data_IF_677280167313
#
_entry.id   IF_677280167313
#
_cell.length_a   1.000
_cell.length_b   1.000
_cell.length_c   1.000
_cell.angle_alpha   90.00
_cell.angle_beta   90.00
_cell.angle_gamma   90.00
#
_symmetry.space_group_name_H-M   'P 1'
#
loop_
_entity.id
_entity.type
_entity.pdbx_description
1 polymer ?
#
# COMPACT_ATOMS: atom_id res chain seq x y z
N UNK A 1 -8.28 -1.37 41.73
CA UNK A 1 -8.05 -2.73 41.19
C UNK A 1 -7.04 -3.36 42.28
N UNK A 2 -7.34 -4.78 42.70
CA UNK A 2 -6.60 -5.06 42.88
C UNK A 2 -5.51 -6.40 42.23
N UNK A 3 -4.08 -5.95 42.58
CA UNK A 3 -3.26 -6.81 41.14
C UNK A 3 -3.45 -8.44 41.89
N UNK A 4 -2.14 -9.45 40.81
CA UNK A 4 -2.28 -10.71 41.02
C UNK A 4 -1.85 -10.60 42.84
N UNK A 5 -0.87 -10.11 42.63
CA UNK A 5 0.12 -10.20 44.01
C UNK A 5 -0.80 -9.74 45.08
N UNK A 6 -1.66 -8.83 45.04
CA UNK A 6 -2.02 -8.36 46.61
C UNK A 6 -3.59 -10.11 46.82
N UNK A 7 -4.28 -10.17 45.59
CA UNK A 7 -4.77 -11.69 45.87
C UNK A 7 -4.14 -12.62 46.03
N UNK A 8 -3.33 -13.10 45.62
CA UNK A 8 -2.59 -14.10 46.30
C UNK A 8 -2.30 -13.99 47.76
N UNK A 9 -1.69 -12.45 47.64
CA UNK A 9 -1.66 -12.20 49.82
C UNK A 9 -2.73 -12.15 50.56
N UNK A 10 -3.47 -11.87 49.95
CA UNK A 10 -4.57 -11.60 50.45
C UNK A 10 -5.28 -13.65 51.16
N UNK A 11 -4.88 -14.59 50.08
CA UNK A 11 -5.45 -15.33 50.21
C UNK A 11 -4.62 -16.39 50.88
N UNK A 12 -2.99 -16.14 51.14
CA UNK A 12 -2.56 -16.92 52.04
C UNK A 12 -2.54 -15.95 53.51
N UNK A 13 -3.13 -15.37 53.79
CA UNK A 13 -3.65 -14.68 55.20
C UNK A 13 -5.41 -15.42 55.20
N UNK A 14 -5.58 -15.52 54.56
CA UNK A 14 -6.88 -15.89 54.64
C UNK A 14 -6.98 -17.71 55.21
N UNK A 15 -5.52 -18.34 54.59
CA UNK A 15 -5.19 -19.69 55.31
C UNK A 15 -4.94 -19.33 56.66
N UNK A 16 -3.84 -18.32 56.37
CA UNK A 16 -3.19 -18.28 58.27
C UNK A 16 -4.45 -17.93 59.42
N UNK A 17 -5.50 -16.86 58.96
CA UNK A 17 -6.99 -16.60 59.85
C UNK A 17 -8.00 -18.26 59.52
N UNK A 18 -7.31 -19.24 59.16
CA UNK A 18 -8.21 -20.51 59.28
C UNK A 18 -9.39 -20.45 58.23
N UNK A 19 -9.23 -19.49 57.30
CA UNK A 19 -11.21 -19.26 56.40
C UNK A 19 -11.71 -18.12 57.09
N UNK A 20 -10.77 -17.08 58.39
CA UNK A 20 -11.92 -16.23 58.62
C UNK A 20 -11.75 -14.82 57.90
N UNK A 21 -13.02 -14.94 56.57
CA UNK A 21 -12.57 -13.48 55.53
C UNK A 21 -12.46 -12.22 56.61
N UNK A 22 -13.52 -11.86 57.85
CA UNK A 22 -13.13 -10.91 58.48
C UNK A 22 -11.68 -10.72 59.30
N UNK A 23 -11.35 -11.86 59.70
CA UNK A 23 -10.18 -11.59 60.74
C UNK A 23 -8.62 -11.44 59.30
N UNK A 24 -9.28 -11.55 58.22
CA UNK A 24 -7.83 -11.39 57.53
C UNK A 24 -8.12 -10.26 56.98
N UNK A 25 -9.22 -9.48 56.77
CA UNK A 25 -9.21 -8.06 56.41
C UNK A 25 -8.45 -7.24 57.15
N UNK A 26 -8.71 -7.57 58.55
CA UNK A 26 -8.40 -6.82 59.55
C UNK A 26 -6.47 -6.82 59.73
N UNK A 27 -6.03 -8.14 59.67
CA UNK A 27 -4.97 -8.87 59.75
C UNK A 27 -4.10 -8.24 58.43
N UNK A 28 -4.91 -8.24 57.43
CA UNK A 28 -3.98 -7.59 56.16
C UNK A 28 -3.95 -6.33 55.54
N UNK A 29 -4.63 -5.34 57.20
CA UNK A 29 -5.07 -4.20 57.09
C UNK A 29 -3.44 -3.95 57.70
N UNK A 30 -3.92 -4.31 58.65
CA UNK A 30 -2.42 -4.19 59.28
C UNK A 30 -1.15 -4.58 58.83
N UNK A 31 -1.15 -5.39 57.99
CA UNK A 31 0.15 -6.25 57.81
C UNK A 31 0.85 -5.32 56.44
N UNK A 32 -0.46 -4.46 55.56
CA UNK A 32 0.33 -3.72 54.73
C UNK A 32 -0.79 -2.06 54.88
N UNK A 33 -0.27 -1.19 55.38
CA UNK A 33 -0.65 -0.12 55.18
C UNK A 33 -1.18 0.79 54.55
N UNK A 34 0.25 0.60 54.04
CA UNK A 34 0.12 1.21 52.41
C UNK A 34 -0.67 0.66 50.93
N UNK A 35 -1.36 -0.22 51.18
CA UNK A 35 -2.23 -1.21 50.14
C UNK A 35 -3.73 -0.79 51.12
N UNK A 36 -4.67 -0.93 49.52
CA UNK A 36 -5.92 -0.80 49.95
C UNK A 36 -6.39 -2.24 50.33
N UNK A 37 -6.88 -1.88 51.81
CA UNK A 37 -7.73 -2.83 52.61
C UNK A 37 -8.74 -3.33 51.73
N UNK A 38 -8.72 -5.09 51.11
CA UNK A 38 -9.87 -5.67 50.99
C UNK A 38 -11.04 -6.08 51.73
N UNK A 39 -12.28 -5.81 50.91
CA UNK A 39 -13.51 -6.26 52.00
C UNK A 39 -13.77 -7.35 52.39
N UNK A 40 -14.84 -8.02 53.09
CA UNK A 40 -14.73 -8.82 53.95
C UNK A 40 -15.04 -9.96 52.28
N UNK A 41 -15.85 -9.40 51.21
CA UNK A 41 -16.52 -10.25 50.12
C UNK A 41 -15.66 -10.29 49.22
N UNK A 42 -14.38 -9.46 49.04
CA UNK A 42 -13.78 -9.68 48.07
C UNK A 42 -12.80 -10.90 48.46
N UNK A 43 -12.63 -11.11 49.92
CA UNK A 43 -12.20 -12.43 49.70
C UNK A 43 -12.75 -13.60 49.81
N UNK A 44 -14.20 -13.50 50.20
CA UNK A 44 -15.08 -15.02 50.18
C UNK A 44 -14.65 -15.27 48.68
N UNK A 45 -15.12 -14.15 47.81
CA UNK A 45 -15.30 -14.37 46.32
C UNK A 45 -14.02 -14.92 45.83
N UNK A 46 -12.46 -14.56 46.77
CA UNK A 46 -11.74 -14.71 46.01
C UNK A 46 -11.48 -16.64 46.16
N UNK A 47 -11.63 -16.78 47.34
CA UNK A 47 -11.70 -18.35 47.77
C UNK A 47 -12.87 -19.25 46.82
N UNK A 48 -14.38 -18.73 46.98
CA UNK A 48 -14.93 -19.47 46.31
C UNK A 48 -14.35 -19.26 44.48
N UNK A 49 -14.04 -18.53 43.70
CA UNK A 49 -13.26 -18.25 42.64
C UNK A 49 -12.48 -19.26 42.33
N UNK A 50 -10.65 -19.40 43.42
CA UNK A 50 -10.47 -20.12 43.39
C UNK A 50 -10.54 -21.96 43.41
N UNK A 51 -11.06 -21.91 44.44
CA UNK A 51 -12.14 -23.45 44.51
C UNK A 51 -13.20 -23.95 43.14
N UNK A 52 -13.57 -22.72 42.53
CA UNK A 52 -14.37 -23.45 41.46
C UNK A 52 -13.89 -23.25 40.06
N UNK A 53 -13.27 -22.45 39.46
CA UNK A 53 -11.95 -21.82 38.77
C UNK A 53 -10.42 -22.02 38.44
N UNK A 54 -9.73 -22.54 39.61
CA UNK A 54 -8.33 -22.27 39.85
C UNK A 54 -7.93 -21.00 39.77
N UNK A 55 -8.97 -19.17 39.49
CA UNK A 55 -8.53 -18.53 38.98
C UNK A 55 -8.36 -17.32 40.10
N UNK A 56 -7.01 -16.58 40.55
CA UNK A 56 -7.20 -15.64 41.68
C UNK A 56 -7.59 -14.35 40.68
N UNK A 57 -7.85 -14.57 39.64
CA UNK A 57 -8.41 -12.52 38.68
C UNK A 57 -9.96 -13.10 38.64
N UNK A 58 -10.45 -11.95 38.99
CA UNK A 58 -12.06 -11.76 38.29
C UNK A 58 -12.13 -12.13 37.11
N UNK A 59 -13.24 -12.80 36.93
CA UNK A 59 -13.28 -13.21 35.12
C UNK A 59 -13.89 -12.35 34.11
N UNK A 60 -14.19 -11.06 35.05
CA UNK A 60 -14.05 -9.96 33.93
C UNK A 60 -13.27 -9.43 33.00
N UNK A 61 -11.74 -9.92 33.57
CA UNK A 61 -10.80 -10.12 33.24
C UNK A 61 -10.49 -11.43 31.50
N UNK A 62 -11.21 -12.51 31.95
CA UNK A 62 -11.14 -13.41 30.77
C UNK A 62 -12.40 -13.26 29.63
N UNK A 63 -12.98 -12.40 29.45
CA UNK A 63 -14.39 -12.22 28.75
C UNK A 63 -14.07 -10.44 28.69
N UNK A 64 -12.87 -10.02 28.52
CA UNK A 64 -12.69 -8.75 27.62
C UNK A 64 -12.27 -9.33 26.49
N UNK A 65 -13.32 -10.17 25.73
CA UNK A 65 -13.47 -10.35 24.43
C UNK A 65 -14.21 -9.28 24.07
N UNK A 66 -13.55 -7.71 23.47
CA UNK A 66 -14.37 -6.48 23.60
C UNK A 66 -15.26 -6.51 22.35
N UNK A 67 -16.20 -5.49 22.80
CA UNK A 67 -17.21 -5.06 21.98
C UNK A 67 -17.03 -5.94 20.61
N UNK A 68 -18.46 -6.62 20.49
CA UNK A 68 -17.95 -6.83 18.72
C UNK A 68 -17.96 -6.13 17.55
N UNK A 69 -17.18 -7.37 17.24
CA UNK A 69 -16.07 -6.25 15.99
C UNK A 69 -17.26 -5.70 14.71
N UNK A 70 -17.82 -6.08 14.64
CA UNK A 70 -18.62 -5.78 13.53
C UNK A 70 -20.26 -5.57 14.16
N UNK A 71 -21.01 -4.34 13.32
CA UNK A 71 -22.42 -3.67 13.71
C UNK A 71 -23.00 -4.35 12.70
N UNK A 72 -22.63 -5.61 12.12
CA UNK A 72 -22.97 -6.20 10.58
C UNK A 72 -23.40 -7.79 11.39
N UNK A 73 -24.73 -8.02 10.57
CA UNK A 73 -24.74 -10.00 10.96
C UNK A 73 -24.01 -10.45 10.13
N UNK A 74 -24.05 -12.10 10.30
CA UNK A 74 -23.38 -12.48 9.29
C UNK A 74 -23.97 -12.66 7.83
N UNK A 75 -25.70 -12.44 7.76
CA UNK A 75 -26.23 -12.30 6.09
C UNK A 75 -25.57 -11.20 5.85
N UNK A 76 -25.54 -9.80 6.19
CA UNK A 76 -25.39 -8.49 6.02
C UNK A 76 -23.65 -8.54 5.13
N UNK A 77 -22.91 -9.32 6.38
CA UNK A 77 -21.15 -9.75 5.92
C UNK A 77 -21.62 -10.24 4.33
N UNK A 78 -21.99 -11.74 4.13
CA UNK A 78 -22.01 -12.48 3.07
C UNK A 78 -22.82 -11.69 2.03
N UNK A 79 -23.73 -10.83 2.22
CA UNK A 79 -24.53 -9.49 1.29
C UNK A 79 -23.28 -9.27 0.38
N UNK A 80 -22.35 -8.20 1.60
CA UNK A 80 -21.38 -7.19 1.12
C UNK A 80 -20.23 -8.13 0.32
N UNK A 81 -20.00 -9.12 0.37
CA UNK A 81 -19.25 -9.84 0.08
C UNK A 81 -19.43 -10.90 -1.48
N UNK A 82 -20.77 -11.06 -1.34
CA UNK A 82 -21.40 -11.35 -2.79
C UNK A 82 -21.51 -10.39 -3.93
N UNK A 83 -21.86 -9.02 -3.05
CA UNK A 83 -22.11 -7.91 -3.70
C UNK A 83 -20.65 -7.39 -4.57
N UNK A 84 -18.96 -7.67 -3.67
CA UNK A 84 -17.88 -7.36 -4.39
C UNK A 84 -17.37 -8.14 -5.22
N UNK A 85 -17.72 -9.77 -5.09
CA UNK A 85 -17.43 -10.58 -6.21
C UNK A 85 -18.47 -10.52 -7.70
N UNK A 86 -19.54 -10.07 -7.42
CA UNK A 86 -20.41 -10.09 -8.80
C UNK A 86 -20.08 -8.50 -9.42
N UNK A 87 -19.60 -7.36 -8.69
CA UNK A 87 -18.69 -6.15 -8.97
C UNK A 87 -17.85 -6.13 -8.48
N UNK A 88 -16.16 -6.49 -8.96
CA UNK A 88 -15.14 -5.87 -8.21
C UNK A 88 -14.75 -4.40 -7.70
N UNK A 89 -15.74 -3.45 -8.95
CA UNK A 89 -15.30 -2.13 -8.96
C UNK A 89 -16.24 -1.47 -8.14
N UNK A 90 -17.13 -1.80 -7.82
CA UNK A 90 -18.26 -1.32 -6.42
C UNK A 90 -17.10 -0.43 -5.30
N UNK A 91 -17.20 0.93 -5.29
CA UNK A 91 -17.15 1.64 -4.58
C UNK A 91 -17.62 0.96 -2.53
N UNK A 92 -16.41 1.41 -1.75
CA UNK A 92 -16.94 1.21 -0.44
C UNK A 92 -17.99 2.05 -0.40
N UNK A 93 -18.10 3.02 -0.25
CA UNK A 93 -19.71 3.77 0.01
C UNK A 93 -20.91 3.48 -0.96
N UNK A 94 -20.52 3.01 -2.28
CA UNK A 94 -21.59 2.47 -2.40
C UNK A 94 -22.51 1.20 -1.64
N UNK A 95 -21.75 0.26 -1.39
CA UNK A 95 -21.46 -1.19 -0.39
C UNK A 95 -22.42 -0.54 0.88
N UNK A 96 -22.27 0.83 1.48
CA UNK A 96 -22.35 0.73 2.57
C UNK A 96 -23.98 1.73 2.51
N UNK A 97 -24.20 2.33 1.44
CA UNK A 97 -25.37 3.01 1.21
C UNK A 97 -26.86 1.72 0.85
N UNK A 98 -26.04 0.74 0.07
CA UNK A 98 -26.72 -0.24 -0.35
C UNK A 98 -26.80 -1.07 0.78
N UNK A 99 -26.11 -1.62 1.39
CA UNK A 99 -26.56 -2.13 2.34
C UNK A 99 -26.44 -1.86 4.28
N UNK A 100 -26.73 -0.45 3.91
CA UNK A 100 -27.65 0.25 5.00
C UNK A 100 -26.76 0.41 6.55
N UNK A 101 -25.23 0.60 5.83
CA UNK A 101 -24.05 -0.04 6.54
C UNK A 101 -23.28 1.37 6.98
N UNK A 102 -22.38 1.37 7.22
CA UNK A 102 -21.31 2.46 7.89
C UNK A 102 -19.79 2.23 6.61
N UNK A 103 -19.52 2.84 5.81
CA UNK A 103 -18.37 3.05 5.30
C UNK A 103 -17.27 2.31 6.12
N UNK A 104 -16.63 2.96 7.30
CA UNK A 104 -15.88 2.12 7.93
C UNK A 104 -15.95 0.74 8.28
N UNK A 105 -17.31 0.35 8.28
CA UNK A 105 -17.02 -0.88 8.83
C UNK A 105 -17.45 -2.00 7.12
N UNK A 106 -17.38 -1.43 6.37
CA UNK A 106 -17.66 -1.97 5.33
C UNK A 106 -15.83 -2.38 4.64
N UNK A 107 -15.05 -1.50 4.75
CA UNK A 107 -13.98 -1.25 4.57
C UNK A 107 -13.09 -2.32 5.59
N UNK A 108 -14.04 -2.10 7.11
CA UNK A 108 -13.09 -3.25 7.67
C UNK A 108 -13.62 -4.79 7.65
N UNK A 109 -14.55 -5.02 7.15
CA UNK A 109 -14.88 -6.40 6.54
C UNK A 109 -14.13 -6.77 5.14
N UNK A 110 -13.77 -5.82 4.26
CA UNK A 110 -13.16 -5.93 3.30
C UNK A 110 -11.89 -6.43 3.51
N UNK A 111 -10.70 -5.75 4.12
CA UNK A 111 -9.73 -5.96 4.82
C UNK A 111 -9.85 -7.04 5.64
N UNK A 112 -10.47 -7.65 6.39
CA UNK A 112 -10.66 -8.95 7.21
C UNK A 112 -10.76 -9.92 6.07
N UNK A 113 -11.13 -9.72 5.59
CA UNK A 113 -11.56 -11.30 4.06
C UNK A 113 -10.68 -10.59 3.46
N UNK A 114 -9.26 -9.88 3.61
CA UNK A 114 -7.98 -9.77 2.49
C UNK A 114 -8.24 -9.01 0.99
N UNK A 115 -9.19 -8.42 1.32
CA UNK A 115 -9.80 -7.54 -0.11
C UNK A 115 -9.34 -6.60 -0.05
N UNK A 116 -8.27 -5.82 -0.81
CA UNK A 116 -7.51 -5.13 -0.78
C UNK A 116 -8.13 -4.01 -1.81
N UNK A 117 -8.16 -2.68 -2.18
CA UNK A 117 -8.24 -1.92 -3.24
C UNK A 117 -7.05 -1.79 -4.13
N UNK A 118 -6.90 -2.53 -5.06
CA UNK A 118 -5.77 -2.88 -6.27
C UNK A 118 -6.35 -0.99 -7.37
N UNK A 119 -5.11 -0.49 -8.11
CA UNK A 119 -5.40 0.45 -8.61
C UNK A 119 -5.02 0.12 -9.75
N UNK A 120 -5.70 0.51 -10.88
CA UNK A 120 -5.62 -0.06 -11.85
C UNK A 120 -4.43 0.65 -12.88
N UNK A 121 -3.83 0.09 -13.92
CA UNK A 121 -2.30 0.71 -14.17
C UNK A 121 -3.40 0.53 -15.93
N UNK A 122 -2.95 2.22 -15.88
CA UNK A 122 -3.68 2.47 -17.89
C UNK A 122 -2.40 2.17 -18.44
N UNK A 123 -2.69 1.13 -18.97
CA UNK A 123 -1.65 0.93 -20.31
C UNK A 123 -2.58 1.25 -21.80
N UNK A 124 -1.98 1.07 -22.90
CA UNK A 124 -2.17 1.14 -24.31
C UNK A 124 -3.56 0.23 -24.50
N UNK A 125 -4.45 0.93 -25.33
CA UNK A 125 -5.72 -0.04 -25.92
C UNK A 125 -5.34 -0.55 -27.05
N UNK A 126 -4.67 -1.78 -26.78
CA UNK A 126 -3.66 -2.58 -28.01
C UNK A 126 -5.21 -2.92 -28.36
N UNK A 127 -5.28 -2.46 -30.06
CA UNK A 127 -6.17 -3.98 -30.57
C UNK A 127 -5.49 -5.51 -30.88
N UNK A 128 -6.96 -6.18 -30.64
CA UNK A 128 -6.93 -7.84 -30.73
C UNK A 128 -5.35 -8.37 -31.91
N UNK A 129 -5.39 -7.81 -32.85
CA UNK A 129 -4.21 -8.11 -33.66
C UNK A 129 -2.86 -7.35 -33.53
N UNK A 130 -2.76 -6.56 -32.51
CA UNK A 130 -1.76 -6.30 -32.15
C UNK A 130 -1.00 -7.15 -31.13
N UNK A 131 -1.56 -8.04 -30.24
CA UNK A 131 -1.10 -8.97 -29.94
C UNK A 131 -0.32 -10.01 -30.73
N UNK A 132 -0.72 -10.14 -31.54
CA UNK A 132 0.18 -11.00 -32.03
C UNK A 132 1.37 -10.82 -33.24
N UNK A 133 0.95 -9.74 -33.79
CA UNK A 133 2.06 -8.69 -34.17
C UNK A 133 3.33 -8.64 -32.96
N UNK A 134 3.30 -8.70 -31.90
CA UNK A 134 4.18 -8.32 -30.65
C UNK A 134 4.94 -10.02 -30.27
N UNK A 135 4.00 -10.12 -30.12
CA UNK A 135 4.46 -11.91 -30.29
C UNK A 135 5.64 -12.04 -31.52
N UNK A 136 4.73 -12.54 -32.34
CA UNK A 136 6.06 -12.47 -33.64
C UNK A 136 7.01 -11.43 -33.89
N UNK A 137 7.33 -10.65 -33.62
CA UNK A 137 8.26 -9.89 -33.33
C UNK A 137 9.13 -9.90 -32.30
N UNK A 138 8.48 -10.41 -30.96
CA UNK A 138 9.63 -10.67 -30.09
C UNK A 138 9.85 -12.54 -30.22
N UNK A 139 9.60 -12.80 -30.68
CA UNK A 139 9.89 -14.39 -31.22
C UNK A 139 11.17 -13.81 -32.60
N UNK A 140 10.84 -13.23 -33.34
CA UNK A 140 12.14 -12.96 -34.44
C UNK A 140 12.99 -12.46 -33.72
N UNK A 141 13.07 -11.74 -33.01
CA UNK A 141 14.30 -11.08 -32.35
C UNK A 141 15.46 -11.65 -31.56
N UNK A 142 14.23 -12.67 -30.45
CA UNK A 142 14.85 -13.94 -30.30
C UNK A 142 15.85 -15.07 -30.80
N UNK A 143 15.27 -15.36 -31.95
CA UNK A 143 15.85 -16.16 -33.18
C UNK A 143 16.75 -15.23 -34.00
N UNK A 144 16.85 -14.04 -34.05
CA UNK A 144 18.01 -13.10 -34.87
C UNK A 144 19.42 -13.03 -33.47
N UNK A 145 19.06 -13.07 -32.23
CA UNK A 145 19.58 -13.07 -31.00
C UNK A 145 20.72 -14.35 -30.92
N UNK A 146 19.60 -15.54 -31.38
CA UNK A 146 20.61 -17.02 -31.28
C UNK A 146 21.27 -17.28 -32.16
N UNK A 147 20.85 -16.53 -33.74
CA UNK A 147 21.87 -16.41 -34.61
C UNK A 147 23.42 -15.78 -34.35
N UNK A 148 22.60 -14.16 -33.98
CA UNK A 148 24.08 -13.76 -33.94
C UNK A 148 23.97 -13.30 -32.21
N UNK A 149 24.93 -13.85 -31.59
CA UNK A 149 24.95 -13.36 -30.05
C UNK A 149 25.48 -11.66 -29.73
N UNK A 150 25.86 -10.65 -30.87
CA UNK A 150 25.77 -9.53 -31.02
C UNK A 150 24.77 -8.85 -31.41
N UNK A 151 23.49 -9.51 -32.09
CA UNK A 151 22.61 -8.34 -32.88
C UNK A 151 21.90 -7.56 -31.74
N UNK A 152 21.34 -7.69 -30.71
CA UNK A 152 20.88 -7.01 -29.88
C UNK A 152 21.61 -5.66 -29.41
N UNK A 153 22.67 -5.77 -29.18
CA UNK A 153 23.54 -4.78 -29.16
C UNK A 153 24.20 -3.59 -30.54
N UNK A 154 24.00 -4.66 -31.57
CA UNK A 154 24.09 -3.75 -32.73
C UNK A 154 22.54 -2.83 -33.60
N UNK A 155 21.52 -2.86 -32.46
CA UNK A 155 20.11 -2.35 -32.71
C UNK A 155 20.53 -1.14 -32.35
N UNK A 156 20.32 -0.16 -32.56
CA UNK A 156 20.67 1.50 -32.53
C UNK A 156 18.70 1.70 -32.67
N UNK A 157 18.33 1.57 -30.84
CA UNK A 157 17.05 2.28 -30.47
C UNK A 157 16.92 3.33 -30.65
N UNK A 158 15.94 4.30 -30.90
CA UNK A 158 15.65 5.29 -30.99
C UNK A 158 14.55 5.61 -30.18
N UNK A 159 13.89 6.84 -29.78
CA UNK A 159 12.85 7.45 -29.68
C UNK A 159 12.95 9.22 -29.07
N UNK A 160 11.96 9.74 -29.50
CA UNK A 160 11.71 10.88 -29.04
C UNK A 160 10.87 11.43 -27.80
N UNK A 161 11.13 13.04 -27.06
CA UNK A 161 10.49 12.61 -25.87
C UNK A 161 10.12 14.03 -26.03
N UNK A 162 8.98 14.91 -25.52
CA UNK A 162 8.79 16.05 -25.71
C UNK A 162 8.77 16.39 -24.14
N UNK A 163 9.52 17.38 -24.02
CA UNK A 163 9.39 17.94 -22.62
C UNK A 163 8.78 19.10 -22.40
N UNK A 164 7.58 19.49 -21.40
CA UNK A 164 6.88 20.64 -21.59
C UNK A 164 7.13 21.38 -20.26
N UNK A 165 6.92 22.74 -20.20
CA UNK A 165 7.19 23.61 -18.90
C UNK A 165 5.94 23.33 -17.24
N UNK A 166 4.95 22.03 -17.94
CA UNK A 166 4.53 21.90 -16.72
C UNK A 166 4.84 20.33 -15.80
N UNK A 167 5.90 20.04 -16.60
CA UNK A 167 6.95 19.01 -15.79
C UNK A 167 5.35 17.48 -15.30
N UNK A 168 6.93 16.27 -15.34
CA UNK A 168 5.52 15.44 -14.79
C UNK A 168 5.22 15.19 -13.26
N UNK A 169 4.08 16.77 -12.98
CA UNK A 169 3.87 16.76 -11.71
C UNK A 169 3.01 15.54 -11.69
N UNK A 170 3.28 15.15 -10.29
CA UNK A 170 2.49 14.21 -9.43
C UNK A 170 1.64 14.88 -8.27
N UNK A 171 0.17 15.50 -8.56
CA UNK A 171 -0.88 15.73 -7.48
C UNK A 171 -0.78 15.07 -6.24
N UNK A 172 -0.17 13.65 -6.09
CA UNK A 172 -0.76 12.55 -5.02
C UNK A 172 0.71 13.14 -4.06
N UNK A 173 2.07 13.31 -4.66
CA UNK A 173 2.90 14.04 -4.07
C UNK A 173 3.67 15.24 -3.32
N UNK A 174 2.27 15.60 -3.83
CA UNK A 174 2.33 17.38 -3.69
C UNK A 174 1.68 17.67 -2.40
N UNK A 175 2.24 17.64 -1.31
CA UNK A 175 1.54 18.15 -0.01
C UNK A 175 2.25 19.67 0.68
N UNK A 176 0.94 20.06 1.19
CA UNK A 176 1.15 21.08 2.14
C UNK A 176 1.33 20.91 3.27
N UNK A 177 2.18 21.51 3.75
CA UNK A 177 1.66 20.76 5.54
C UNK A 177 1.35 22.59 6.33
N UNK A 178 0.20 22.67 6.83
CA UNK A 178 0.03 24.11 7.74
C UNK A 178 -0.79 24.01 8.80
N UNK A 179 -0.46 24.20 9.93
CA UNK A 179 -1.54 24.66 11.04
C UNK A 179 -2.83 25.50 10.85
N UNK A 180 -2.98 26.30 9.52
CA UNK A 180 -4.00 26.69 9.16
C UNK A 180 -4.43 26.62 7.67
N UNK A 181 -5.40 26.55 7.23
CA UNK A 181 -5.45 26.49 5.81
C UNK A 181 -5.06 27.46 5.03
N UNK A 182 -4.00 27.53 4.04
CA UNK A 182 -2.77 27.99 3.60
C UNK A 182 -4.03 28.63 2.38
N UNK A 183 -4.86 28.33 1.98
CA UNK A 183 -5.32 28.35 0.76
C UNK A 183 -4.78 28.32 -0.61
N UNK A 184 -3.70 26.98 -0.28
CA UNK A 184 -2.90 27.01 -1.83
C UNK A 184 -2.85 26.95 -2.89
N UNK A 185 -2.82 27.86 -3.58
CA UNK A 185 -3.60 28.22 -5.29
C UNK A 185 -1.86 27.75 -6.11
N UNK A 186 -1.92 27.06 -7.10
CA UNK A 186 -0.75 26.73 -7.95
C UNK A 186 -1.47 26.71 -9.17
N UNK A 187 -0.78 27.53 -9.91
CA UNK A 187 -1.16 27.73 -11.18
C UNK A 187 -0.42 26.25 -12.17
N UNK A 188 -1.50 25.97 -12.78
CA UNK A 188 -1.57 24.71 -13.86
C UNK A 188 -1.35 25.22 -15.08
N UNK A 189 -1.94 26.07 -15.50
CA UNK A 189 -2.49 26.20 -17.02
C UNK A 189 -1.85 27.37 -16.87
N UNK A 190 -0.80 27.58 -17.76
CA UNK A 190 -0.22 28.84 -18.23
C UNK A 190 -0.66 29.12 -19.51
N UNK A 191 -0.76 30.21 -20.06
CA UNK A 191 -0.96 30.38 -21.49
C UNK A 191 0.11 30.67 -22.64
N UNK A 192 1.26 30.65 -21.79
CA UNK A 192 2.78 30.53 -22.62
C UNK A 192 2.82 29.06 -22.86
N UNK A 193 2.93 28.24 -23.92
CA UNK A 193 3.02 26.75 -23.98
C UNK A 193 4.06 26.86 -24.71
N UNK A 194 5.58 26.21 -24.42
CA UNK A 194 6.58 25.93 -24.89
C UNK A 194 6.83 24.48 -24.44
N UNK A 195 7.14 23.49 -26.18
CA UNK A 195 7.43 22.11 -25.75
C UNK A 195 9.26 22.12 -26.27
N UNK A 196 9.70 21.55 -25.85
CA UNK A 196 10.31 20.97 -26.45
C UNK A 196 11.01 19.21 -26.80
N UNK A 197 11.17 19.43 -27.85
CA UNK A 197 10.95 17.74 -28.48
C UNK A 197 12.80 17.63 -28.84
N UNK A 198 13.07 16.16 -28.21
CA UNK A 198 14.26 15.76 -27.96
C UNK A 198 14.48 14.35 -28.36
N UNK A 199 15.46 14.11 -29.55
CA UNK A 199 15.50 13.06 -29.60
C UNK A 199 17.26 12.14 -29.37
N UNK A 200 16.88 10.80 -28.90
CA UNK A 200 17.84 9.79 -28.33
C UNK A 200 18.20 8.56 -28.58
N UNK A 201 19.20 7.89 -28.92
CA UNK A 201 19.62 7.10 -29.60
C UNK A 201 19.82 6.05 -28.51
N UNK A 202 19.92 5.05 -28.39
CA UNK A 202 20.93 3.56 -27.58
C UNK A 202 21.43 2.96 -28.63
N UNK A 203 22.82 2.71 -28.37
CA UNK A 203 23.47 1.52 -29.45
C UNK A 203 24.26 1.29 -28.80
N UNK A 204 23.83 -0.32 -28.12
CA UNK A 204 24.96 -1.00 -27.27
C UNK A 204 25.00 -0.64 -26.05
N UNK A 205 26.19 -0.12 -25.31
CA UNK A 205 26.23 0.63 -23.95
C UNK A 205 26.30 2.54 -24.03
N UNK A 206 26.18 2.95 -25.31
CA UNK A 206 25.99 4.15 -25.99
C UNK A 206 24.86 4.96 -25.82
N UNK A 207 24.98 5.96 -25.50
CA UNK A 207 23.68 7.23 -25.50
C UNK A 207 24.46 8.09 -26.85
N UNK A 208 23.48 8.13 -28.00
CA UNK A 208 23.48 9.22 -28.88
C UNK A 208 22.55 10.05 -28.91
N UNK A 209 22.98 11.49 -29.11
CA UNK A 209 22.05 12.61 -28.63
C UNK A 209 22.42 13.16 -27.17
N UNK A 210 21.66 13.80 -26.86
CA UNK A 210 20.38 14.54 -27.22
C UNK A 210 20.64 15.28 -28.53
N UNK A 211 19.15 15.32 -29.31
CA UNK A 211 19.46 16.04 -30.26
C UNK A 211 18.09 16.94 -29.73
N UNK A 212 17.99 18.27 -30.36
CA UNK A 212 17.15 19.43 -30.17
C UNK A 212 16.24 18.78 -31.52
N UNK A 213 15.18 18.37 -31.47
CA UNK A 213 14.35 18.95 -32.98
C UNK A 213 13.36 19.84 -32.95
N UNK A 214 13.12 20.56 -34.22
CA UNK A 214 12.40 21.20 -34.33
C UNK A 214 10.92 21.00 -33.47
N UNK A 215 10.12 22.06 -32.92
CA UNK A 215 9.34 22.33 -32.23
C UNK A 215 7.80 21.86 -32.74
N UNK A 216 7.94 21.69 -34.51
CA UNK A 216 7.44 21.46 -35.52
C UNK A 216 7.96 20.18 -35.90
N UNK A 217 7.15 19.22 -35.80
CA UNK A 217 8.30 17.78 -36.41
C UNK A 217 7.52 17.25 -37.77
N UNK A 218 7.84 18.01 -38.98
CA UNK A 218 7.15 16.86 -39.90
C UNK A 218 8.27 15.83 -40.36
N UNK A 219 8.04 14.66 -41.61
CA UNK A 219 8.40 13.95 -42.04
C UNK A 219 9.71 14.54 -43.05
N UNK A 220 9.18 15.26 -43.62
CA UNK A 220 10.49 16.08 -44.24
C UNK A 220 11.73 16.50 -43.57
N UNK A 221 10.95 17.51 -42.07
CA UNK A 221 12.22 17.52 -41.39
C UNK A 221 13.12 16.56 -40.39
N UNK A 222 12.36 16.00 -40.11
CA UNK A 222 12.44 14.40 -39.48
C UNK A 222 13.75 13.41 -40.76
N UNK A 223 13.25 13.69 -41.75
CA UNK A 223 14.18 12.71 -43.04
C UNK A 223 15.45 13.56 -43.24
N UNK A 224 16.01 14.76 -43.13
CA UNK A 224 16.80 16.10 -42.94
C UNK A 224 17.49 15.59 -42.13
N UNK A 225 17.09 15.45 -40.86
CA UNK A 225 17.99 14.89 -39.24
C UNK A 225 18.43 13.74 -39.40
N UNK A 226 17.79 12.33 -40.12
CA UNK A 226 18.48 11.17 -40.28
C UNK A 226 19.45 11.06 -41.35
N UNK A 227 19.44 11.70 -42.67
CA UNK A 227 20.61 12.05 -43.62
C UNK A 227 21.37 13.12 -43.24
N UNK A 228 21.33 14.08 -42.48
CA UNK A 228 22.45 14.87 -42.16
C UNK A 228 22.95 14.98 -40.92
N UNK A 229 22.27 14.42 -39.61
CA UNK A 229 23.03 14.98 -38.43
C UNK A 229 23.00 13.26 -37.54
N UNK A 230 21.76 12.55 -38.08
CA UNK A 230 22.41 11.27 -37.64
C UNK A 230 23.37 10.21 -37.80
N UNK A 231 23.79 10.70 -39.44
CA UNK A 231 25.13 10.37 -40.14
C UNK A 231 26.23 10.86 -39.09
N UNK A 232 26.81 11.87 -38.85
CA UNK A 232 27.35 12.30 -37.67
C UNK A 232 27.42 11.88 -36.12
N UNK A 233 26.28 11.69 -35.87
CA UNK A 233 26.26 10.57 -34.32
C UNK A 233 26.96 9.16 -34.75
N UNK A 234 27.34 8.67 -35.76
CA UNK A 234 27.25 7.00 -36.37
C UNK A 234 28.53 7.48 -37.30
N UNK A 235 29.06 8.33 -37.06
CA UNK A 235 30.79 8.45 -37.66
C UNK A 235 31.54 8.93 -36.57
N UNK A 236 30.83 9.06 -35.46
CA UNK A 236 32.14 9.31 -33.73
C UNK A 236 31.84 7.62 -33.10
N UNK A 237 31.25 6.64 -34.09
CA UNK A 237 31.51 5.12 -33.47
C UNK A 237 32.69 4.36 -33.81
N UNK A 238 33.55 3.93 -33.46
CA UNK A 238 34.80 2.95 -34.01
C UNK A 238 34.59 1.94 -34.37
N UNK A 239 34.63 2.00 -35.70
CA UNK A 239 34.95 0.91 -36.98
C UNK A 239 34.58 -0.82 -35.82
N UNK A 240 35.45 -0.77 -35.43
CA UNK A 240 35.17 -1.91 -34.16
C UNK A 240 33.78 -2.26 -33.79
N UNK A 241 33.27 -1.52 -33.48
CA UNK A 241 31.81 -1.54 -32.57
C UNK A 241 30.72 -1.85 -34.15
N UNK A 242 31.06 -1.63 -35.31
CA UNK A 242 30.39 -2.15 -36.97
C UNK A 242 30.99 -2.64 -37.03
N UNK A 243 32.12 -3.52 -36.73
CA UNK A 243 32.73 -4.64 -37.77
C UNK A 243 32.64 -5.80 -36.86
N UNK A 244 31.41 -5.87 -35.73
CA UNK A 244 30.94 -7.04 -35.71
C UNK A 244 29.81 -7.33 -36.68
N UNK A 245 29.89 -6.41 -37.72
CA UNK A 245 28.68 -6.91 -38.81
C UNK A 245 29.02 -8.44 -39.75
#
# INVERSE_FOLDING_TARGET
>A
MYSVRDYCDMYLMYGRCNGNALRTAREYARRYPSRRPPDVNVIRRLDDRLRNTGSVLPTANLHDTGRPRSGLTVAQADAILQRVEETPEVSTRALAREMTSSKSTVHRLLLFERLHPFRYTTVQGLKPDDFQKRVAFCEWLLQQQNTDNGFIAHILWTDESCFTRDGVFNHHNSHMWSQVNPHAIRPQKHQERWSLNVWAGILGDRLLGPYLLPERLSGQSYLVFLNEVLTEFLDDIPLAAIQGL
#
